data_IF_374607379273
#
_entry.id   IF_374607379273
#
_cell.length_a   1.000
_cell.length_b   1.000
_cell.length_c   1.000
_cell.angle_alpha   90.00
_cell.angle_beta   90.00
_cell.angle_gamma   90.00
#
_symmetry.space_group_name_H-M   'P 1'
#
loop_
_entity.id
_entity.type
_entity.pdbx_description
1 polymer ?
#
# COMPACT_ATOMS: atom_id res chain seq x y z
N UNK A 1 -3.65 -3.58 12.98
CA UNK A 1 -3.27 -3.74 11.88
C UNK A 1 -4.49 -3.95 10.67
N UNK A 2 -4.06 -3.43 9.79
CA UNK A 2 -5.52 -3.95 8.94
C UNK A 2 -4.70 -4.47 7.45
N UNK A 3 -5.66 -5.41 6.67
CA UNK A 3 -5.29 -6.19 5.38
C UNK A 3 -6.42 -4.92 4.64
N UNK A 4 -5.38 -4.48 3.47
CA UNK A 4 -6.26 -3.42 2.16
C UNK A 4 -6.11 -4.47 1.05
N UNK A 5 -6.85 -4.33 0.25
CA UNK A 5 -6.82 -4.68 -1.00
C UNK A 5 -7.13 -3.55 -1.91
N UNK A 6 -6.35 -3.26 -3.25
CA UNK A 6 -6.34 -2.28 -4.15
C UNK A 6 -7.02 -3.06 -5.69
N UNK A 7 -7.72 -2.34 -6.29
CA UNK A 7 -8.17 -2.89 -7.77
C UNK A 7 -7.13 -2.99 -8.82
N UNK A 8 -6.22 -2.64 -8.60
CA UNK A 8 -5.30 -2.62 -9.69
C UNK A 8 -4.96 -1.52 -10.15
N UNK A 9 -4.48 -0.81 -11.17
CA UNK A 9 -4.17 0.53 -11.58
C UNK A 9 -2.99 0.79 -12.46
N UNK A 10 -3.09 0.96 -13.63
CA UNK A 10 -1.97 1.24 -14.74
C UNK A 10 -0.59 2.02 -13.79
N UNK A 11 0.82 0.93 -14.02
CA UNK A 11 1.55 1.49 -13.19
C UNK A 11 1.69 1.57 -11.75
N UNK A 12 0.31 1.17 -11.15
CA UNK A 12 0.39 1.51 -9.39
C UNK A 12 1.71 0.88 -8.73
N UNK A 13 1.72 2.23 -7.99
CA UNK A 13 2.88 1.95 -6.82
C UNK A 13 2.54 2.68 -5.90
N UNK A 14 2.67 1.38 -4.70
CA UNK A 14 3.13 1.69 -3.29
C UNK A 14 3.47 1.55 -2.70
N UNK A 15 3.79 2.74 -1.30
CA UNK A 15 5.18 2.26 -0.44
C UNK A 15 4.38 2.86 1.18
N UNK A 16 4.77 1.35 2.33
CA UNK A 16 4.77 1.77 3.60
C UNK A 16 5.76 2.94 3.81
N UNK A 17 6.08 3.47 4.73
CA UNK A 17 7.02 4.40 4.81
C UNK A 17 7.23 4.57 6.54
N UNK A 18 8.37 4.53 6.81
CA UNK A 18 8.60 4.56 8.76
C UNK A 18 8.76 6.12 9.35
N UNK A 19 8.70 7.05 8.38
CA UNK A 19 8.31 8.49 8.50
C UNK A 19 7.41 8.86 7.20
N UNK A 20 7.22 10.69 7.89
CA UNK A 20 6.42 10.85 6.23
C UNK A 20 7.59 11.28 5.39
N UNK A 21 8.85 11.14 5.14
CA UNK A 21 9.92 10.64 4.40
C UNK A 21 9.65 9.91 3.21
N UNK A 22 9.37 10.13 1.74
CA UNK A 22 9.40 9.09 0.97
C UNK A 22 10.28 8.18 0.34
N UNK A 23 11.30 8.67 1.02
CA UNK A 23 12.66 7.87 1.66
C UNK A 23 12.97 6.73 2.42
N UNK A 24 12.03 6.63 3.64
CA UNK A 24 11.86 5.66 4.45
C UNK A 24 11.26 4.49 4.23
N UNK A 25 11.37 4.03 3.01
CA UNK A 25 10.51 2.83 2.86
C UNK A 25 10.69 1.39 3.58
N UNK A 26 9.60 0.88 3.85
CA UNK A 26 9.72 -0.50 4.92
C UNK A 26 8.98 -1.22 3.46
N UNK A 27 8.34 -1.14 2.47
CA UNK A 27 8.13 -2.31 1.25
C UNK A 27 7.51 -0.86 0.27
N UNK A 28 7.54 -1.25 -0.74
CA UNK A 28 6.84 -0.64 -1.86
C UNK A 28 6.51 -1.89 -3.30
N UNK A 29 5.79 -1.30 -3.28
CA UNK A 29 5.44 -2.79 -5.08
C UNK A 29 5.01 -1.55 -6.16
N UNK A 30 5.70 -2.01 -7.68
CA UNK A 30 4.94 -1.25 -8.84
C UNK A 30 4.36 -2.63 -9.35
N UNK A 31 2.88 -2.41 -9.53
CA UNK A 31 2.28 -3.18 -10.30
C UNK A 31 0.97 -2.88 -11.26
N UNK A 32 0.55 -3.37 -12.01
CA UNK A 32 -0.78 -3.13 -12.94
C UNK A 32 -1.79 -4.05 -12.33
N UNK A 33 -1.17 -5.37 -11.63
CA UNK A 33 -2.04 -6.07 -10.92
C UNK A 33 -2.99 -5.39 -9.48
N UNK A 34 -3.92 -6.08 -9.47
CA UNK A 34 -4.20 -5.76 -8.29
C UNK A 34 -3.67 -6.43 -6.82
N UNK A 35 -3.35 -6.00 -5.90
CA UNK A 35 -2.67 -6.17 -4.83
C UNK A 35 -3.22 -6.18 -3.54
N UNK A 36 -2.91 -7.25 -2.31
CA UNK A 36 -3.25 -7.42 -0.72
C UNK A 36 -2.21 -6.81 -0.15
N UNK A 37 -2.37 -5.88 0.73
CA UNK A 37 -1.00 -5.46 1.72
C UNK A 37 -1.87 -5.26 3.23
N UNK A 38 -0.41 -5.48 4.15
CA UNK A 38 -0.78 -5.74 5.51
C UNK A 38 -0.05 -3.78 5.96
N UNK A 39 -0.78 -2.98 6.30
CA UNK A 39 -0.69 -2.06 7.22
C UNK A 39 -0.30 -2.27 8.83
N UNK A 40 0.64 -2.38 9.03
CA UNK A 40 1.22 -2.63 10.36
C UNK A 40 0.97 -1.13 11.40
N UNK A 41 1.02 -1.28 12.56
CA UNK A 41 0.61 -0.20 13.35
C UNK A 41 2.08 0.60 13.59
N UNK A 42 3.19 -0.17 13.26
CA UNK A 42 4.49 0.92 13.21
C UNK A 42 4.48 1.65 11.72
N UNK A 43 3.74 1.59 10.89
CA UNK A 43 3.92 2.16 9.62
C UNK A 43 3.21 3.24 9.56
N UNK A 44 4.51 4.35 9.52
CA UNK A 44 4.09 6.08 10.16
C UNK A 44 3.64 6.38 8.96
N UNK A 45 3.51 6.09 7.61
CA UNK A 45 2.96 6.93 6.50
C UNK A 45 2.64 5.61 5.54
N UNK A 46 1.46 5.95 4.28
CA UNK A 46 1.38 4.70 3.26
C UNK A 46 1.20 5.74 2.21
N UNK A 47 1.93 5.53 0.80
CA UNK A 47 2.28 6.47 -0.43
C UNK A 47 1.59 5.25 -1.46
N UNK A 48 0.74 6.32 -2.06
CA UNK A 48 0.28 5.30 -3.08
C UNK A 48 -0.13 6.01 -4.41
N UNK A 49 0.11 5.85 -5.65
CA UNK A 49 0.55 6.67 -7.04
C UNK A 49 -0.44 5.68 -8.04
N UNK A 50 -1.53 6.17 -8.49
CA UNK A 50 -1.99 5.73 -9.76
C UNK A 50 -2.41 4.44 -9.51
N UNK A 51 -2.94 4.25 -8.22
CA UNK A 51 -3.94 3.04 -7.49
C UNK A 51 -5.00 3.14 -7.80
N UNK A 52 -5.70 1.71 -7.87
CA UNK A 52 -7.17 2.50 -7.87
C UNK A 52 -7.73 2.20 -6.28
N UNK A 53 -8.41 2.15 -5.71
CA UNK A 53 -9.06 2.36 -4.63
C UNK A 53 -8.83 1.27 -3.87
N UNK A 54 -8.20 1.94 -2.40
CA UNK A 54 -7.90 0.73 -1.57
C UNK A 54 -9.02 0.58 -0.66
N UNK A 55 -9.35 -0.64 -0.50
CA UNK A 55 -10.49 -1.27 0.19
C UNK A 55 -10.14 -2.42 1.60
N UNK A 56 -10.74 -2.17 2.13
CA UNK A 56 -10.32 -2.91 3.80
C UNK A 56 -10.95 -4.29 2.57
N UNK A 57 -9.18 -5.56 3.26
CA UNK A 57 -9.46 -6.67 2.96
C UNK A 57 -10.27 -7.23 4.08
N UNK A 58 -11.31 -8.38 4.23
CA UNK A 58 -11.36 -9.25 5.43
C UNK A 58 -10.37 -9.96 5.88
N UNK A 59 -10.26 -10.22 7.17
CA UNK A 59 -9.60 -10.75 7.76
C UNK A 59 -10.32 -12.26 7.96
N UNK A 60 -9.81 -12.99 7.49
CA UNK A 60 -10.21 -14.27 7.40
C UNK A 60 -10.03 -14.70 8.86
#
# INVERSE_FOLDING_TARGET
>A
MGKYRNGGGTMCYWARLRSLSTNDIIESKNTSDPQVIEIRPSDTAFLTQNCGSWQTAPTA
#
